data_IF_495465462273
#
_entry.id   IF_495465462273
#
_cell.length_a   1.000
_cell.length_b   1.000
_cell.length_c   1.000
_cell.angle_alpha   90.00
_cell.angle_beta   90.00
_cell.angle_gamma   90.00
#
_symmetry.space_group_name_H-M   'P 1'
#
loop_
_entity.id
_entity.type
_entity.pdbx_description
1 polymer ?
#
# COMPACT_ATOMS: atom_id res chain seq x y z
N UNK A 1 -53.97 -15.89 28.14
CA UNK A 1 -52.69 -14.73 28.55
C UNK A 1 -51.59 -15.48 29.19
N UNK A 2 -50.86 -16.21 28.60
CA UNK A 2 -49.88 -17.08 29.36
C UNK A 2 -48.32 -16.73 29.24
N UNK A 3 -47.54 -15.78 30.65
CA UNK A 3 -46.70 -15.86 31.50
C UNK A 3 -45.63 -17.21 30.41
N UNK A 4 -44.91 -17.02 29.62
CA UNK A 4 -43.83 -17.50 29.13
C UNK A 4 -42.85 -17.09 30.31
N UNK A 5 -42.42 -17.55 30.95
CA UNK A 5 -41.21 -17.44 31.93
C UNK A 5 -39.98 -17.83 31.11
N UNK A 6 -39.16 -16.29 30.93
CA UNK A 6 -38.25 -17.22 29.94
C UNK A 6 -37.32 -17.82 30.95
N UNK A 7 -36.60 -19.04 30.85
CA UNK A 7 -36.03 -19.52 31.64
C UNK A 7 -34.68 -18.44 31.17
N UNK A 8 -33.71 -18.17 32.44
CA UNK A 8 -32.74 -17.68 31.85
C UNK A 8 -31.53 -18.89 31.56
N UNK A 9 -31.35 -18.36 30.02
CA UNK A 9 -29.83 -18.97 29.73
C UNK A 9 -28.81 -18.24 29.89
N UNK A 10 -27.92 -18.89 30.33
CA UNK A 10 -26.45 -18.41 30.87
C UNK A 10 -25.98 -18.51 29.53
N UNK A 11 -26.11 -17.52 28.58
CA UNK A 11 -24.91 -17.52 27.19
C UNK A 11 -23.92 -17.27 27.77
N UNK A 12 -22.73 -17.86 27.33
CA UNK A 12 -21.71 -17.65 27.18
C UNK A 12 -21.25 -16.44 27.12
N UNK A 13 -20.50 -16.07 27.83
CA UNK A 13 -20.67 -13.64 27.58
C UNK A 13 -19.63 -14.01 26.46
N UNK A 14 -19.99 -12.74 25.95
CA UNK A 14 -19.27 -12.24 24.74
C UNK A 14 -17.25 -12.09 25.05
N UNK A 15 -17.46 -11.30 26.04
CA UNK A 15 -16.05 -11.26 26.29
C UNK A 15 -15.27 -12.06 26.74
N UNK A 16 -15.48 -13.54 26.69
CA UNK A 16 -14.84 -14.19 26.72
C UNK A 16 -14.38 -15.25 25.03
N UNK A 17 -15.10 -14.73 24.53
CA UNK A 17 -15.34 -16.05 23.24
C UNK A 17 -14.83 -15.12 21.79
N UNK A 18 -14.69 -13.52 21.54
CA UNK A 18 -14.78 -12.94 20.75
C UNK A 18 -13.53 -12.74 21.15
N UNK A 19 -12.32 -13.13 22.12
CA UNK A 19 -10.90 -12.58 21.65
C UNK A 19 -10.11 -14.19 21.00
N UNK A 20 -11.21 -15.04 21.29
CA UNK A 20 -10.51 -16.79 21.50
C UNK A 20 -10.72 -16.86 19.62
N UNK A 21 -12.32 -16.21 19.17
CA UNK A 21 -12.10 -16.08 17.35
C UNK A 21 -10.99 -15.19 16.91
N UNK A 22 -11.20 -13.91 17.44
CA UNK A 22 -10.18 -12.77 17.20
C UNK A 22 -8.45 -13.41 17.01
N UNK A 23 -8.30 -14.49 17.59
CA UNK A 23 -6.89 -14.82 17.71
C UNK A 23 -6.52 -15.82 16.59
N UNK A 24 -7.89 -16.30 16.07
CA UNK A 24 -7.81 -17.04 14.88
C UNK A 24 -7.67 -15.70 13.58
N UNK A 25 -7.55 -15.02 13.33
CA UNK A 25 -7.30 -14.14 12.25
C UNK A 25 -6.70 -14.85 11.14
N UNK A 26 -5.49 -15.37 10.99
CA UNK A 26 -4.73 -16.36 10.30
C UNK A 26 -5.32 -17.54 9.77
N UNK A 27 -5.94 -18.23 10.53
CA UNK A 27 -6.45 -19.36 10.40
C UNK A 27 -8.06 -19.47 9.52
N UNK A 28 -7.99 -19.42 8.56
CA UNK A 28 -9.87 -19.30 7.71
C UNK A 28 -10.05 -20.70 7.84
N UNK A 29 -9.61 -21.64 7.83
CA UNK A 29 -10.47 -22.67 8.17
C UNK A 29 -11.03 -22.97 9.22
N UNK A 30 -10.31 -22.50 10.53
CA UNK A 30 -11.20 -22.25 12.13
C UNK A 30 -12.20 -20.79 12.24
N UNK A 31 -11.93 -20.23 11.30
CA UNK A 31 -13.15 -19.09 11.71
C UNK A 31 -14.19 -19.75 10.49
N UNK A 32 -14.29 -20.02 9.15
CA UNK A 32 -15.60 -20.21 8.67
C UNK A 32 -16.45 -21.62 9.77
N UNK A 33 -15.08 -22.54 10.72
CA UNK A 33 -16.35 -23.84 11.19
C UNK A 33 -16.60 -22.87 12.36
N UNK A 34 -16.49 -21.75 13.17
CA UNK A 34 -16.44 -20.42 13.95
C UNK A 34 -17.68 -20.49 13.96
N UNK A 35 -17.86 -19.62 12.30
CA UNK A 35 -19.22 -18.83 11.60
C UNK A 35 -20.85 -20.19 11.67
N UNK A 36 -20.42 -20.98 12.00
CA UNK A 36 -20.86 -21.81 11.49
C UNK A 36 -21.96 -22.70 13.24
N UNK A 37 -21.13 -22.00 13.95
CA UNK A 37 -22.08 -22.31 15.69
C UNK A 37 -22.82 -21.48 15.90
N UNK A 38 -23.27 -19.97 15.91
CA UNK A 38 -24.37 -19.20 15.97
C UNK A 38 -24.11 -18.05 15.19
N UNK A 39 -25.05 -17.08 15.17
CA UNK A 39 -25.09 -15.82 14.50
C UNK A 39 -24.23 -14.96 15.20
N UNK A 40 -23.81 -15.06 16.07
CA UNK A 40 -22.78 -13.94 16.83
C UNK A 40 -21.86 -14.30 16.59
N UNK A 41 -21.07 -15.83 16.77
CA UNK A 41 -19.98 -16.07 16.18
C UNK A 41 -19.72 -15.76 14.68
N UNK A 42 -21.17 -16.17 13.33
CA UNK A 42 -20.94 -15.51 12.26
C UNK A 42 -20.38 -14.19 11.59
N UNK A 43 -20.87 -13.60 12.75
CA UNK A 43 -21.12 -12.16 12.65
C UNK A 43 -19.18 -11.79 12.71
N UNK A 44 -18.72 -12.01 13.96
CA UNK A 44 -17.10 -11.71 14.11
C UNK A 44 -16.53 -12.69 13.53
N UNK A 45 -16.66 -13.73 13.13
CA UNK A 45 -15.65 -14.99 12.14
C UNK A 45 -15.73 -13.86 10.75
N UNK A 46 -16.66 -13.99 10.64
CA UNK A 46 -16.84 -12.94 9.09
C UNK A 46 -15.94 -11.43 8.46
N UNK A 47 -15.99 -11.09 10.04
CA UNK A 47 -14.99 -9.60 10.30
C UNK A 47 -13.60 -10.03 9.86
N UNK A 48 -13.34 -11.10 10.63
CA UNK A 48 -11.64 -11.54 9.89
C UNK A 48 -11.68 -12.56 8.37
N UNK A 49 -12.87 -13.23 8.28
CA UNK A 49 -12.65 -13.38 6.96
C UNK A 49 -12.28 -12.94 5.75
N UNK A 50 -13.34 -11.47 5.49
CA UNK A 50 -13.08 -10.63 4.91
C UNK A 50 -12.16 -9.45 5.20
N UNK A 51 -11.36 -8.89 6.50
CA UNK A 51 -10.78 -8.33 6.47
C UNK A 51 -9.85 -7.90 5.27
N UNK A 52 -9.12 -8.83 4.85
CA UNK A 52 -8.07 -9.04 3.76
C UNK A 52 -8.63 -9.44 2.42
N UNK A 53 -9.21 -8.61 1.61
CA UNK A 53 -9.35 -9.32 0.01
C UNK A 53 -8.63 -8.71 -1.29
N UNK A 54 -8.30 -9.64 -1.95
CA UNK A 54 -7.18 -9.93 -3.16
C UNK A 54 -8.04 -9.81 -3.99
N UNK A 55 -8.27 -8.66 -5.11
CA UNK A 55 -8.48 -9.11 -6.63
C UNK A 55 -7.57 -9.51 -7.44
N UNK A 56 -7.97 -10.40 -7.76
CA UNK A 56 -6.68 -10.94 -9.51
C UNK A 56 -7.62 -11.15 -10.69
N UNK A 57 -7.37 -10.02 -11.00
CA UNK A 57 -7.60 -9.80 -12.36
C UNK A 57 -7.38 -10.34 -13.79
N UNK A 58 -6.93 -12.09 -13.69
CA UNK A 58 -6.58 -12.15 -14.54
C UNK A 58 -7.69 -13.59 -15.19
N UNK A 59 -8.95 -12.63 -14.37
CA UNK A 59 -10.00 -13.82 -15.13
C UNK A 59 -11.44 -12.69 -15.44
N UNK A 60 -12.14 -12.81 -17.00
CA UNK A 60 -13.00 -11.83 -17.93
C UNK A 60 -14.17 -11.77 -16.46
N UNK A 61 -14.35 -12.39 -15.40
CA UNK A 61 -15.05 -11.94 -14.53
C UNK A 61 -14.57 -12.29 -12.66
N UNK A 62 -14.10 -11.16 -12.52
CA UNK A 62 -14.30 -11.37 -10.75
C UNK A 62 -15.56 -11.59 -10.21
N UNK A 63 -15.92 -12.90 -10.09
CA UNK A 63 -16.55 -13.47 -9.21
C UNK A 63 -16.49 -12.82 -8.04
N UNK A 64 -15.57 -12.25 -7.30
CA UNK A 64 -15.49 -12.01 -5.90
C UNK A 64 -15.86 -10.38 -6.44
N UNK A 65 -16.10 -9.63 -7.20
CA UNK A 65 -16.68 -8.43 -7.18
C UNK A 65 -18.07 -8.61 -7.13
N UNK A 66 -18.48 -9.34 -8.33
CA UNK A 66 -19.79 -9.58 -8.44
C UNK A 66 -20.51 -10.19 -7.08
N UNK A 67 -20.00 -10.71 -6.21
CA UNK A 67 -20.57 -10.98 -4.53
C UNK A 67 -20.42 -9.66 -4.18
N UNK A 68 -19.51 -9.09 -3.84
CA UNK A 68 -18.74 -8.14 -3.12
C UNK A 68 -19.84 -6.83 -3.47
N UNK A 69 -20.67 -6.55 -4.93
CA UNK A 69 -21.54 -5.95 -5.47
C UNK A 69 -23.11 -6.04 -5.42
N UNK A 70 -23.19 -7.76 -4.91
CA UNK A 70 -24.48 -8.21 -5.19
C UNK A 70 -25.36 -7.90 -4.27
N UNK A 71 -26.90 -7.42 -4.40
CA UNK A 71 -27.61 -6.79 -3.67
C UNK A 71 -27.86 -7.40 -2.02
N UNK A 72 -27.58 -6.76 -1.31
CA UNK A 72 -27.71 -7.41 0.36
C UNK A 72 -26.49 -7.69 0.57
N UNK A 73 -25.05 -7.82 -0.22
CA UNK A 73 -24.08 -8.53 0.34
C UNK A 73 -23.59 -7.76 1.49
N UNK A 74 -23.23 -8.22 2.20
CA UNK A 74 -23.05 -7.74 4.03
C UNK A 74 -21.31 -7.64 3.49
N UNK A 75 -20.63 -8.32 2.57
CA UNK A 75 -18.86 -8.38 2.64
C UNK A 75 -18.22 -7.35 2.62
N UNK A 76 -18.76 -5.84 1.72
CA UNK A 76 -17.68 -4.97 1.88
C UNK A 76 -17.83 -4.00 3.39
N UNK A 77 -18.73 -4.39 4.32
CA UNK A 77 -18.67 -3.32 5.23
C UNK A 77 -17.51 -3.94 6.15
N UNK A 78 -16.73 -5.23 5.82
CA UNK A 78 -15.78 -5.74 6.69
C UNK A 78 -14.66 -5.65 5.88
N UNK A 79 -14.58 -4.85 4.94
CA UNK A 79 -13.30 -4.93 3.85
C UNK A 79 -12.29 -3.96 4.85
N UNK A 80 -11.23 -4.05 5.46
CA UNK A 80 -10.37 -3.04 6.20
C UNK A 80 -9.12 -2.97 5.17
N UNK A 81 -8.57 -4.15 3.79
CA UNK A 81 -7.05 -4.45 3.26
C UNK A 81 -8.05 -5.03 1.84
N UNK A 82 -7.80 -3.59 1.18
CA UNK A 82 -8.12 -3.99 -0.64
C UNK A 82 -6.75 -4.60 -1.11
N UNK A 83 -6.12 -5.24 -1.77
CA UNK A 83 -5.37 -5.12 -3.06
C UNK A 83 -5.83 -6.02 -4.40
N UNK A 84 -5.84 -5.23 -5.15
CA UNK A 84 -6.12 -5.05 -6.70
C UNK A 84 -4.51 -5.27 -7.60
N UNK A 85 -4.51 -6.45 -7.87
CA UNK A 85 -3.68 -6.86 -9.29
C UNK A 85 -4.22 -7.16 -10.46
N UNK A 86 -4.43 -6.33 -11.34
CA UNK A 86 -4.83 -6.11 -12.57
C UNK A 86 -3.40 -6.96 -13.36
N UNK A 87 -4.25 -7.47 -14.58
CA UNK A 87 -3.18 -8.31 -16.05
C UNK A 87 -3.29 -7.00 -16.66
N UNK A 88 -4.56 -6.24 -17.07
CA UNK A 88 -4.22 -5.69 -18.03
C UNK A 88 -5.87 -4.73 -17.96
N UNK A 89 -6.05 -3.09 -19.00
CA UNK A 89 -6.91 -2.35 -19.27
C UNK A 89 -8.24 -2.57 -18.72
N UNK A 90 -8.85 -3.48 -19.15
CA UNK A 90 -10.28 -3.69 -19.22
C UNK A 90 -10.09 -4.02 -18.18
N UNK A 91 -9.91 -4.79 -17.08
CA UNK A 91 -9.89 -5.83 -15.88
C UNK A 91 -9.74 -4.38 -14.94
N UNK A 92 -9.04 -3.39 -15.03
CA UNK A 92 -8.53 -2.34 -13.80
C UNK A 92 -10.34 -1.84 -14.05
N UNK A 93 -10.52 -0.96 -15.18
CA UNK A 93 -12.23 -0.28 -15.60
C UNK A 93 -13.36 -1.14 -14.55
N UNK A 94 -13.50 -2.35 -15.20
CA UNK A 94 -13.87 -3.73 -14.57
C UNK A 94 -14.26 -3.67 -13.19
N UNK A 95 -13.23 -3.77 -12.82
CA UNK A 95 -13.16 -4.04 -10.95
C UNK A 95 -13.88 -2.57 -10.79
N UNK A 96 -13.08 -1.31 -10.96
CA UNK A 96 -13.01 -0.15 -10.17
C UNK A 96 -14.67 0.25 -10.68
N UNK A 97 -15.01 0.73 -11.28
CA UNK A 97 -16.83 1.20 -11.47
C UNK A 97 -17.79 0.07 -11.46
N UNK A 98 -16.90 -1.40 -10.80
CA UNK A 98 -17.98 -2.12 -9.77
C UNK A 98 -17.72 -2.52 -8.81
N UNK A 99 -16.55 -1.75 -8.18
CA UNK A 99 -16.30 -1.27 -6.65
C UNK A 99 -17.47 -0.91 -5.59
N UNK A 100 -18.04 -1.87 -4.84
CA UNK A 100 -19.19 -1.42 -3.97
C UNK A 100 -18.42 -0.19 -3.21
N UNK A 101 -19.23 0.14 -1.72
CA UNK A 101 -19.11 1.33 -1.06
C UNK A 101 -17.96 0.16 0.26
N UNK A 102 -17.08 0.62 0.67
CA UNK A 102 -15.57 -0.32 1.52
C UNK A 102 -16.05 1.16 2.35
N UNK A 103 -17.00 1.64 3.64
CA UNK A 103 -16.70 2.15 4.72
C UNK A 103 -15.52 1.98 5.70
N UNK A 104 -15.30 0.95 6.01
CA UNK A 104 -13.93 0.02 6.80
C UNK A 104 -12.59 0.26 6.10
N UNK A 105 -12.61 0.46 4.86
CA UNK A 105 -11.55 0.59 4.09
C UNK A 105 -9.99 1.54 4.65
N UNK A 106 -9.22 0.79 4.92
CA UNK A 106 -7.84 1.12 5.52
C UNK A 106 -6.71 1.14 4.72
N UNK A 107 -6.47 0.02 4.55
CA UNK A 107 -5.29 -0.32 3.47
C UNK A 107 -5.72 -0.05 2.20
N UNK A 108 -5.23 0.27 1.45
CA UNK A 108 -5.53 0.17 -0.16
C UNK A 108 -4.08 -0.47 -1.07
N UNK A 109 -4.03 -0.88 -1.89
CA UNK A 109 -2.63 -1.93 -2.56
C UNK A 109 -3.13 -1.62 -3.85
N UNK A 110 -2.01 -1.03 -5.18
CA UNK A 110 -2.94 -0.72 -6.38
C UNK A 110 -1.19 -1.41 -7.31
N UNK A 111 -1.35 -2.58 -7.67
CA UNK A 111 -0.34 -3.22 -8.08
C UNK A 111 -0.40 -3.94 -9.74
N UNK A 112 0.93 -3.51 -10.86
CA UNK A 112 0.64 -3.51 -12.18
C UNK A 112 -0.30 -2.91 -12.63
N UNK A 113 0.21 -1.33 -12.80
CA UNK A 113 -1.15 -0.18 -12.93
C UNK A 113 -0.10 0.70 -14.62
N UNK A 114 0.91 -0.42 -14.64
CA UNK A 114 2.02 -0.25 -16.26
C UNK A 114 0.95 0.72 -17.26
N UNK A 115 1.03 1.60 -18.01
CA UNK A 115 0.12 1.89 -18.89
C UNK A 115 -1.61 2.08 -18.79
N UNK A 116 -1.83 1.58 -17.70
CA UNK A 116 -3.10 1.08 -17.59
C UNK A 116 -4.26 2.99 -16.82
N UNK A 117 -3.30 3.60 -16.56
CA UNK A 117 -3.92 4.65 -15.78
C UNK A 117 -4.86 5.96 -16.22
N UNK A 118 -4.02 6.00 -18.02
CA UNK A 118 -4.61 6.57 -18.83
C UNK A 118 -5.92 6.23 -19.61
N UNK A 119 -5.94 4.60 -19.34
CA UNK A 119 -7.39 4.35 -20.31
C UNK A 119 -8.36 4.20 -18.55
N UNK A 120 -8.03 4.50 -17.64
CA UNK A 120 -9.36 4.69 -16.60
C UNK A 120 -9.94 5.47 -17.29
N UNK A 121 -11.66 4.83 -16.96
CA UNK A 121 -12.64 5.82 -17.43
C UNK A 121 -12.96 6.81 -16.11
N UNK A 122 -13.86 8.02 -16.89
CA UNK A 122 -13.94 8.88 -15.71
C UNK A 122 -15.09 7.91 -14.33
N UNK A 123 -15.45 6.83 -14.78
CA UNK A 123 -16.60 6.40 -13.37
C UNK A 123 -15.29 5.72 -12.63
N UNK A 124 -14.58 5.23 -13.20
CA UNK A 124 -13.66 4.35 -12.49
C UNK A 124 -13.20 5.33 -11.44
N UNK A 125 -11.95 6.08 -11.95
CA UNK A 125 -11.64 7.32 -11.59
C UNK A 125 -12.29 8.24 -10.26
N UNK A 126 -13.57 8.30 -10.66
CA UNK A 126 -14.34 8.56 -9.37
C UNK A 126 -15.07 7.61 -8.23
N UNK A 127 -15.05 6.73 -8.86
CA UNK A 127 -14.69 5.68 -7.41
C UNK A 127 -13.69 5.52 -6.93
N UNK A 128 -12.55 5.15 -7.71
CA UNK A 128 -11.62 5.48 -6.74
C UNK A 128 -11.22 6.51 -5.75
N UNK A 129 -11.36 8.11 -5.95
CA UNK A 129 -11.14 9.29 -5.54
C UNK A 129 -12.56 8.64 -4.22
N UNK A 130 -13.89 8.42 -4.10
CA UNK A 130 -14.39 8.28 -2.72
C UNK A 130 -13.74 7.21 -2.32
N UNK A 131 -13.08 5.95 -2.78
CA UNK A 131 -12.50 4.98 -2.18
C UNK A 131 -11.07 5.62 -1.35
N UNK A 132 -10.20 6.70 -2.09
CA UNK A 132 -9.05 7.58 -1.27
C UNK A 132 -9.49 8.33 0.10
N UNK A 133 -10.84 9.02 -0.03
CA UNK A 133 -11.44 9.71 1.19
C UNK A 133 -11.44 8.76 2.86
N UNK A 134 -11.02 7.34 2.92
CA UNK A 134 -11.24 6.64 3.93
C UNK A 134 -9.12 5.79 4.16
N UNK A 135 -8.49 6.10 3.19
CA UNK A 135 -7.47 5.20 2.82
C UNK A 135 -6.63 6.15 3.83
N UNK A 136 -5.95 4.66 4.75
CA UNK A 136 -4.83 5.54 5.54
C UNK A 136 -3.32 5.32 5.25
N UNK A 137 -3.30 3.50 4.56
CA UNK A 137 -2.50 3.29 4.24
C UNK A 137 -2.31 3.00 2.64
N UNK A 138 -1.43 3.73 1.91
CA UNK A 138 -2.07 3.36 0.00
C UNK A 138 -0.55 3.31 -0.26
N UNK A 139 -0.86 1.98 -1.01
CA UNK A 139 0.69 1.38 -1.30
C UNK A 139 -0.07 1.28 -2.98
N UNK A 140 1.56 1.61 -3.60
CA UNK A 140 1.10 1.74 -5.14
C UNK A 140 2.54 1.02 -5.47
N UNK A 141 2.23 -0.23 -6.49
CA UNK A 141 3.49 -0.76 -7.12
C UNK A 141 3.55 -1.39 -8.22
N UNK A 142 4.54 -1.05 -9.20
CA UNK A 142 4.53 -1.20 -10.91
C UNK A 142 3.56 -0.51 -11.62
N UNK A 143 3.75 0.87 -11.90
CA UNK A 143 2.70 1.87 -12.08
C UNK A 143 3.26 3.39 -12.90
N UNK A 144 3.16 3.01 -14.03
CA UNK A 144 3.34 4.64 -14.93
C UNK A 144 2.33 5.70 -15.04
N UNK A 145 3.00 6.83 -14.58
CA UNK A 145 2.27 7.89 -14.97
C UNK A 145 2.12 9.04 -16.13
N UNK A 146 1.54 9.42 -17.09
CA UNK A 146 2.22 10.53 -17.95
C UNK A 146 3.10 11.64 -17.52
N UNK A 147 3.27 11.87 -16.38
CA UNK A 147 3.27 13.01 -15.71
C UNK A 147 3.78 12.91 -14.28
N UNK A 148 4.52 13.40 -13.81
CA UNK A 148 4.95 13.64 -11.88
C UNK A 148 3.90 14.44 -11.89
N UNK A 149 2.80 15.65 -12.43
CA UNK A 149 1.70 16.42 -11.77
C UNK A 149 0.84 14.75 -11.85
N UNK A 150 0.47 14.65 -12.33
CA UNK A 150 -0.67 13.03 -12.60
C UNK A 150 -0.47 12.00 -11.50
N UNK A 151 0.52 12.09 -11.22
CA UNK A 151 1.14 11.20 -9.87
C UNK A 151 0.70 11.82 -8.66
N UNK A 152 1.00 13.43 -8.60
CA UNK A 152 0.75 13.89 -7.45
C UNK A 152 -0.80 14.57 -7.38
N UNK A 153 -1.38 14.79 -8.32
CA UNK A 153 -3.12 14.86 -8.13
C UNK A 153 -4.03 13.31 -7.92
N UNK A 154 -2.97 12.26 -8.42
CA UNK A 154 -3.65 10.59 -7.68
C UNK A 154 -3.32 10.42 -6.18
N UNK A 155 -2.29 10.93 -5.68
CA UNK A 155 -1.72 11.15 -4.21
C UNK A 155 -2.21 11.81 -3.17
N UNK A 156 -2.95 13.10 -3.98
CA UNK A 156 -3.35 13.89 -3.36
C UNK A 156 -4.77 13.91 -3.37
N UNK A 157 -5.55 12.70 -3.32
CA UNK A 157 -6.99 12.13 -3.70
C UNK A 157 -7.09 11.46 -2.45
N UNK A 158 -6.36 11.07 -1.60
CA UNK A 158 -5.96 10.12 -0.61
C UNK A 158 -5.49 10.89 0.85
N UNK A 159 -5.80 12.51 0.77
CA UNK A 159 -5.51 12.89 1.92
C UNK A 159 -5.27 12.75 3.52
N UNK A 160 -5.61 11.37 3.77
CA UNK A 160 -5.93 10.61 5.25
C UNK A 160 -4.83 9.88 4.88
N UNK A 161 -4.06 9.61 3.81
CA UNK A 161 -2.88 8.61 4.09
C UNK A 161 -1.75 9.34 4.99
N UNK A 162 -1.89 8.25 6.11
CA UNK A 162 -0.34 8.01 7.16
C UNK A 162 1.18 7.42 6.88
N UNK A 163 0.47 6.41 5.71
CA UNK A 163 1.22 5.22 4.95
C UNK A 163 1.22 5.61 3.80
N UNK A 164 2.36 6.35 2.84
CA UNK A 164 2.62 5.90 1.25
C UNK A 164 3.70 5.13 0.66
N UNK A 165 3.01 4.38 0.09
CA UNK A 165 4.28 3.34 -0.18
C UNK A 165 4.39 3.39 -1.64
N UNK A 166 5.37 3.47 -2.98
CA UNK A 166 5.43 3.73 -4.15
C UNK A 166 7.05 2.84 -4.22
N UNK A 167 6.55 1.43 -5.12
CA UNK A 167 7.62 0.49 -5.56
C UNK A 167 7.45 0.17 -7.13
N UNK A 168 8.42 0.56 -7.67
CA UNK A 168 8.78 0.80 -9.25
C UNK A 168 7.49 1.62 -9.64
N UNK A 169 7.39 2.47 -9.20
CA UNK A 169 6.52 3.96 -9.87
C UNK A 169 7.52 4.58 -10.95
N UNK A 170 6.89 4.59 -11.87
CA UNK A 170 7.69 5.90 -13.09
C UNK A 170 6.59 6.69 -13.69
N UNK A 171 7.51 7.70 -14.54
CA UNK A 171 6.73 8.72 -15.06
C UNK A 171 7.28 8.72 -16.64
N UNK A 172 6.44 8.93 -17.49
CA UNK A 172 7.00 9.19 -18.28
C UNK A 172 7.55 10.45 -19.11
N UNK A 173 6.39 11.58 -18.46
CA UNK A 173 7.57 12.61 -18.27
C UNK A 173 7.74 13.77 -17.00
N UNK A 174 8.91 13.69 -16.57
CA UNK A 174 9.52 14.93 -15.64
C UNK A 174 9.84 16.37 -15.87
N UNK A 175 8.99 17.17 -16.95
CA UNK A 175 9.28 18.06 -17.17
C UNK A 175 8.70 19.21 -15.80
N UNK A 176 10.19 20.26 -15.74
CA UNK A 176 10.54 21.01 -14.59
C UNK A 176 8.85 22.05 -14.65
N UNK A 177 8.98 22.00 -15.43
CA UNK A 177 7.51 23.54 -15.82
C UNK A 177 6.41 23.01 -15.65
N UNK A 178 6.46 21.66 -14.79
CA UNK A 178 4.97 20.97 -14.27
C UNK A 178 5.06 20.86 -13.01
N UNK A 179 6.79 20.72 -12.31
CA UNK A 179 6.68 20.49 -10.51
C UNK A 179 5.63 21.80 -9.97
N UNK A 180 4.68 22.22 -10.05
CA UNK A 180 4.09 23.27 -9.63
C UNK A 180 3.11 22.94 -8.62
N UNK A 181 2.61 21.14 -8.56
CA UNK A 181 1.83 21.06 -7.68
C UNK A 181 2.58 20.41 -6.57
N UNK A 182 1.93 20.88 -5.44
CA UNK A 182 2.31 20.82 -4.02
C UNK A 182 1.75 19.23 -3.33
N UNK A 183 1.89 18.83 -3.16
CA UNK A 183 1.69 17.27 -2.03
C UNK A 183 1.32 17.42 -1.00
N UNK A 184 -0.17 17.27 -0.82
CA UNK A 184 -1.23 17.93 0.33
C UNK A 184 -1.30 16.51 0.96
N UNK A 185 -0.37 15.75 2.03
CA UNK A 185 -0.64 14.73 2.68
C UNK A 185 -0.09 15.11 4.29
N UNK A 186 -1.48 15.85 4.50
CA UNK A 186 -1.02 16.11 6.38
C UNK A 186 -0.83 15.63 7.45
N UNK A 187 -1.45 14.15 7.08
CA UNK A 187 -1.35 13.13 7.89
C UNK A 187 -0.11 11.63 7.74
N UNK A 188 0.64 12.73 6.83
CA UNK A 188 1.67 11.50 6.28
C UNK A 188 3.12 11.03 7.39
N UNK A 189 3.75 9.87 7.27
CA UNK A 189 4.27 10.22 8.44
C UNK A 189 5.11 8.73 8.37
N UNK A 190 4.86 8.11 7.66
CA UNK A 190 5.74 7.05 6.61
C UNK A 190 5.78 7.36 5.52
N UNK A 191 6.80 6.71 4.88
CA UNK A 191 7.26 6.74 3.43
C UNK A 191 7.87 6.23 2.65
N UNK A 192 7.62 4.64 1.73
CA UNK A 192 8.34 3.90 1.35
C UNK A 192 8.94 4.46 -0.52
N UNK A 193 9.34 4.51 -0.42
CA UNK A 193 10.07 4.96 -2.18
C UNK A 193 10.78 4.09 -3.20
N UNK A 194 10.70 3.58 -4.41
CA UNK A 194 11.58 3.39 -5.28
C UNK A 194 11.08 3.48 -6.31
N UNK A 195 12.12 3.46 -7.40
CA UNK A 195 12.05 3.61 -9.10
C UNK A 195 11.96 5.77 -9.70
N UNK A 196 11.69 5.88 -10.57
CA UNK A 196 11.80 7.05 -11.08
C UNK A 196 11.31 8.05 -10.74
N UNK A 197 10.03 8.17 -9.72
CA UNK A 197 9.57 9.11 -8.88
C UNK A 197 10.48 9.32 -7.96
N UNK A 198 11.43 8.97 -7.19
CA UNK A 198 12.26 8.83 -6.12
C UNK A 198 12.57 10.32 -5.93
N UNK A 199 13.56 10.99 -7.01
CA UNK A 199 13.86 11.62 -6.83
C UNK A 199 12.89 13.43 -6.99
N UNK A 200 12.16 13.61 -8.29
CA UNK A 200 10.94 14.57 -8.56
C UNK A 200 10.28 14.79 -7.17
N UNK A 201 9.83 13.46 -6.25
CA UNK A 201 9.13 13.46 -5.44
C UNK A 201 10.04 14.29 -3.91
N UNK A 202 11.45 13.46 -3.38
CA UNK A 202 12.46 14.34 -2.09
C UNK A 202 12.76 15.90 -2.71
N UNK A 203 12.81 16.02 -4.38
CA UNK A 203 12.78 17.43 -4.58
C UNK A 203 11.23 18.34 -4.00
N UNK A 204 10.54 17.98 -4.59
CA UNK A 204 9.19 18.75 -4.06
C UNK A 204 8.85 18.72 -2.82
N UNK A 205 8.75 17.37 -1.92
CA UNK A 205 9.06 17.52 -0.52
C UNK A 205 9.68 18.50 0.14
N UNK A 206 11.02 18.72 -0.43
CA UNK A 206 11.99 19.76 0.14
C UNK A 206 11.69 20.77 -0.54
N UNK A 207 10.82 21.27 -0.94
CA UNK A 207 10.69 22.69 -1.70
C UNK A 207 9.67 23.33 -0.73
N UNK A 208 8.63 22.01 -0.26
CA UNK A 208 7.42 22.85 0.55
C UNK A 208 7.65 23.55 1.45
N UNK A 209 6.95 24.30 1.89
CA UNK A 209 6.81 25.00 3.45
C UNK A 209 6.20 24.14 4.22
N UNK A 210 5.16 23.59 3.82
CA UNK A 210 4.43 22.66 4.91
C UNK A 210 4.62 21.08 4.80
N UNK A 211 5.78 20.90 4.40
CA UNK A 211 6.28 19.58 4.74
C UNK A 211 5.82 18.55 5.40
N UNK A 212 5.33 17.27 5.28
CA UNK A 212 4.97 16.43 6.12
C UNK A 212 6.04 15.70 7.13
N UNK A 213 5.76 15.44 8.32
CA UNK A 213 6.76 15.01 9.56
C UNK A 213 6.98 13.38 9.41
N UNK A 214 7.32 13.07 8.46
CA UNK A 214 7.84 11.95 8.10
C UNK A 214 9.31 11.16 9.46
N UNK A 215 8.39 10.34 10.25
CA UNK A 215 9.30 9.21 10.88
C UNK A 215 10.19 8.17 10.85
N UNK A 216 9.39 7.30 9.75
CA UNK A 216 9.43 6.09 9.14
C UNK A 216 9.62 6.66 7.26
N UNK A 217 10.90 6.32 7.04
CA UNK A 217 11.91 6.22 5.73
C UNK A 217 12.17 4.82 5.14
N UNK A 218 11.70 4.45 4.02
CA UNK A 218 12.36 3.28 3.39
C UNK A 218 12.52 3.71 1.93
N UNK A 219 13.76 3.89 1.57
CA UNK A 219 14.18 3.97 -0.12
C UNK A 219 15.00 3.21 -0.89
N UNK A 220 14.90 3.17 -1.98
CA UNK A 220 15.67 1.77 -2.60
C UNK A 220 16.59 2.96 -3.62
N UNK A 221 18.02 2.54 -3.14
CA UNK A 221 18.93 3.55 -3.98
C UNK A 221 19.39 3.06 -5.36
N UNK A 222 18.85 3.12 -6.75
CA UNK A 222 18.57 2.35 -7.68
C UNK A 222 19.67 2.78 -8.29
N UNK A 223 20.34 3.86 -8.54
CA UNK A 223 21.38 4.69 -9.05
C UNK A 223 21.90 5.56 -8.27
N UNK A 224 23.36 5.78 -9.27
CA UNK A 224 23.85 6.56 -8.00
C UNK A 224 23.56 8.27 -7.81
N UNK A 225 23.10 8.46 -9.23
CA UNK A 225 22.50 10.02 -8.95
C UNK A 225 21.22 10.24 -8.08
N UNK A 226 20.58 8.99 -7.13
CA UNK A 226 19.81 9.24 -6.29
C UNK A 226 20.31 9.22 -4.74
N UNK A 227 21.55 9.02 -4.65
CA UNK A 227 22.21 9.11 -3.42
C UNK A 227 21.77 10.70 -2.68
N UNK A 228 21.97 11.18 -3.91
CA UNK A 228 22.50 13.05 -3.44
C UNK A 228 20.70 13.11 -2.98
N UNK A 229 19.36 13.24 -3.63
CA UNK A 229 18.09 13.10 -3.55
C UNK A 229 17.48 13.04 -1.96
N UNK A 230 18.35 11.62 -2.15
CA UNK A 230 18.13 10.62 -0.75
C UNK A 230 18.68 11.49 0.50
N UNK A 231 20.06 11.36 0.32
CA UNK A 231 20.83 12.60 1.46
C UNK A 231 20.26 13.65 1.88
N UNK A 232 19.73 14.62 1.00
CA UNK A 232 19.39 15.76 0.74
C UNK A 232 17.78 15.73 1.79
N UNK A 233 16.97 14.92 0.63
CA UNK A 233 15.58 14.45 1.60
C UNK A 233 15.58 14.23 3.21
N UNK A 234 16.46 12.74 3.73
CA UNK A 234 16.93 12.70 5.08
C UNK A 234 17.74 13.84 5.85
N UNK A 235 18.34 14.79 4.99
CA UNK A 235 18.86 16.18 6.08
C UNK A 235 17.38 16.87 6.24
N UNK A 236 16.66 17.19 5.33
CA UNK A 236 15.52 18.04 5.69
C UNK A 236 14.58 17.31 6.55
N UNK A 237 14.28 16.46 7.01
CA UNK A 237 13.64 15.58 8.17
C UNK A 237 14.07 15.77 9.10
N UNK A 238 15.55 16.36 9.41
CA UNK A 238 16.32 16.55 10.80
C UNK A 238 15.62 15.59 11.42
N UNK A 239 15.56 16.27 13.03
CA UNK A 239 15.79 14.97 14.41
C UNK A 239 14.49 14.04 14.50
N UNK A 240 13.67 14.35 13.40
CA UNK A 240 12.12 13.67 13.78
C UNK A 240 12.34 12.81 12.95
N UNK A 241 13.03 12.38 12.54
CA UNK A 241 13.54 10.34 11.93
C UNK A 241 13.57 9.85 12.68
N UNK A 242 12.64 8.52 13.21
CA UNK A 242 13.10 7.49 14.12
C UNK A 242 13.56 6.37 13.83
N UNK A 243 12.77 6.22 12.27
CA UNK A 243 13.46 4.52 11.45
C UNK A 243 13.96 4.84 9.89
N UNK A 244 14.92 4.68 9.80
CA UNK A 244 15.80 4.37 8.06
C UNK A 244 15.87 3.29 7.59
N UNK A 245 15.03 3.10 6.67
CA UNK A 245 15.54 1.26 6.05
C UNK A 245 16.33 2.29 4.56
N UNK A 246 17.20 1.86 4.05
CA UNK A 246 17.94 1.67 2.92
C UNK A 246 18.50 0.02 2.43
N UNK A 247 17.69 0.38 0.81
CA UNK A 247 17.75 -0.77 -0.44
C UNK A 247 19.01 -0.23 -1.35
N UNK A 248 20.46 -0.65 -1.01
CA UNK A 248 21.17 -0.68 -1.66
C UNK A 248 21.61 -1.70 -2.57
N UNK A 249 21.51 -1.74 -3.69
CA UNK A 249 22.09 -3.06 -4.55
C UNK A 249 23.23 -3.22 -4.97
N UNK A 250 24.74 -2.37 -4.59
CA UNK A 250 25.90 -2.19 -4.99
C UNK A 250 26.76 -1.30 -4.33
N UNK A 251 27.85 -2.01 -4.58
CA UNK A 251 28.51 -0.56 -3.42
C UNK A 251 29.47 0.29 -3.57
N UNK A 252 29.59 0.48 -5.00
CA UNK A 252 29.52 2.09 -5.83
C UNK A 252 28.60 2.85 -4.82
N UNK A 253 26.89 2.77 -4.75
CA UNK A 253 25.65 3.49 -4.26
C UNK A 253 26.03 3.32 -2.45
N UNK A 254 26.75 2.47 -2.34
CA UNK A 254 27.30 2.24 -1.03
C UNK A 254 28.01 3.44 -0.10
N UNK A 255 29.04 3.35 -1.80
CA UNK A 255 29.83 4.43 -0.96
C UNK A 255 29.56 5.88 -1.65
N UNK A 256 28.47 6.17 -2.17
CA UNK A 256 27.80 7.37 -2.89
C UNK A 256 27.06 7.82 -1.66
N UNK A 257 26.01 7.19 -0.70
CA UNK A 257 25.28 7.48 0.06
C UNK A 257 25.87 7.37 1.69
N UNK A 258 27.16 6.59 1.80
CA UNK A 258 27.90 6.59 2.81
C UNK A 258 28.85 8.25 3.19
N UNK A 259 29.29 8.99 2.09
CA UNK A 259 30.00 10.05 2.04
C UNK A 259 29.03 11.47 1.92
N UNK A 260 28.24 10.76 1.87
CA UNK A 260 26.86 12.25 1.92
C UNK A 260 26.26 12.20 2.83
N UNK A 261 25.86 11.09 4.02
CA UNK A 261 24.98 10.83 4.83
C UNK A 261 25.78 11.38 6.36
N UNK A 262 25.25 12.00 7.39
CA UNK A 262 25.97 12.07 8.61
C UNK A 262 24.69 11.84 9.61
N UNK A 263 24.84 10.57 9.96
CA UNK A 263 23.61 10.08 10.92
C UNK A 263 23.74 10.66 12.38
N UNK A 264 24.88 11.13 12.52
CA UNK A 264 24.98 12.04 14.22
C UNK A 264 24.24 13.24 14.25
N UNK A 265 23.13 13.62 13.32
CA UNK A 265 21.88 14.91 12.81
C UNK A 265 21.02 14.39 13.44
N UNK A 266 21.07 13.41 13.70
CA UNK A 266 19.11 12.65 14.05
C UNK A 266 19.28 11.60 15.37
N UNK A 267 19.04 12.81 16.19
CA UNK A 267 18.60 12.27 17.62
C UNK A 267 17.39 11.49 18.11
N UNK A 268 16.46 11.28 17.58
CA UNK A 268 15.15 10.47 17.34
C UNK A 268 15.85 9.15 16.88
N UNK A 269 16.39 8.76 16.02
CA UNK A 269 16.38 8.25 15.01
C UNK A 269 17.05 6.46 16.23
N UNK A 270 16.39 5.71 16.01
CA UNK A 270 16.35 4.41 16.95
C UNK A 270 16.21 3.04 15.77
N UNK A 271 16.34 3.31 14.81
CA UNK A 271 16.63 1.93 13.68
C UNK A 271 17.01 2.32 12.85
N UNK A 272 17.93 1.39 12.64
CA UNK A 272 18.75 1.82 10.61
C UNK A 272 19.56 0.45 10.57
N UNK A 273 18.27 0.48 8.87
CA UNK A 273 18.35 -1.07 8.27
C UNK A 273 19.31 -0.45 6.77
N UNK A 274 19.85 -1.57 6.78
CA UNK A 274 20.70 -1.75 5.64
C UNK A 274 20.06 -2.87 4.43
N UNK A 275 19.35 -3.10 4.31
CA UNK A 275 18.88 -4.11 2.75
C UNK A 275 20.24 -3.93 1.55
N UNK A 276 20.96 -5.34 2.05
CA UNK A 276 21.80 -5.11 0.67
C UNK A 276 21.22 -6.52 0.17
N UNK A 277 20.69 -6.09 -0.54
CA UNK A 277 20.02 -7.54 -1.86
C UNK A 277 21.52 -7.45 -2.60
N UNK A 278 22.22 -8.80 -1.86
CA UNK A 278 23.23 -9.51 -2.50
C UNK A 278 22.71 -10.15 -3.87
N UNK A 279 23.17 -9.76 -4.49
CA UNK A 279 22.83 -10.18 -6.06
C UNK A 279 24.29 -10.70 -6.52
N UNK A 280 24.02 -11.75 -5.42
CA UNK A 280 25.25 -13.20 -6.40
C UNK A 280 24.36 -13.24 -7.55
N UNK A 281 24.66 -12.73 -8.61
CA UNK A 281 24.80 -13.26 -10.18
C UNK A 281 25.11 -14.83 -10.11
N UNK A 282 23.84 -15.72 -10.19
CA UNK A 282 23.37 -16.97 -9.89
C UNK A 282 25.28 -17.35 -10.92
N UNK A 283 26.08 -18.18 -10.44
CA UNK A 283 27.36 -17.87 -10.62
C UNK A 283 27.44 -18.30 -12.41
N UNK A 284 27.27 -17.91 -13.67
CA UNK A 284 27.46 -18.33 -14.82
C UNK A 284 27.66 -19.62 -15.03
N UNK A 285 26.96 -20.09 -15.57
CA UNK A 285 27.17 -21.74 -15.46
C UNK A 285 27.49 -21.73 -16.89
N UNK A 286 28.94 -21.41 -16.58
CA UNK A 286 30.14 -21.73 -18.16
C UNK A 286 29.40 -23.13 -18.82
N UNK A 287 28.97 -22.56 -20.33
CA UNK A 287 28.53 -23.55 -21.31
C UNK A 287 29.79 -24.81 -21.06
N UNK A 288 29.04 -25.86 -20.65
CA UNK A 288 30.57 -27.30 -20.80
C UNK A 288 30.43 -27.19 -22.41
N UNK A 289 31.45 -27.27 -23.31
CA UNK A 289 32.12 -27.52 -23.73
C UNK A 289 31.38 -28.75 -24.82
N UNK A 290 30.67 -28.40 -25.76
CA UNK A 290 30.05 -29.58 -26.45
C UNK A 290 31.53 -30.53 -26.80
N UNK A 291 31.60 -31.89 -26.23
CA UNK A 291 32.13 -32.55 -26.71
C UNK A 291 31.77 -33.02 -28.42
N UNK A 292 32.50 -32.88 -29.12
CA UNK A 292 31.98 -33.19 -30.21
C UNK A 292 33.23 -34.10 -30.59
#
# INVERSE_FOLDING_TARGET
MSHMQASGSTAFPPELWEPIIAHLHGDTSSLLNCGLVCWEWNAISRLHIFSEVTLLVQFPRDVLVQVMSAEGSTIGRYIRELDILAADDEGWNAILENLPSLPALRTLSLSNVEDHWKSLTSRAKSKLDHVFQSVTNLSISRATFESFNQACEFINNASQVEELVLWSVYCESYEKSELRLEIILPKLSQISVDGGVLIPLFDQLCSQTNAPSIRILTVACRKPSDAHAICKYIASLGPILEELSLFVDDGERYTALSNQMDLSLYSSLRVVTFDLTWYTDPPKRQAAPLID
#
